data_IF_157350522633
#
_entry.id   IF_157350522633
#
_cell.length_a   1.000
_cell.length_b   1.000
_cell.length_c   1.000
_cell.angle_alpha   90.00
_cell.angle_beta   90.00
_cell.angle_gamma   90.00
#
_symmetry.space_group_name_H-M   'P 1'
#
loop_
_entity.id
_entity.type
_entity.pdbx_description
1 polymer ?
#
# COMPACT_ATOMS: atom_id res chain seq x y z
N UNK A 1 -20.87 6.12 30.66
CA UNK A 1 -20.15 5.29 32.32
C UNK A 1 -18.99 4.80 31.42
N UNK A 2 -18.43 4.15 32.40
CA UNK A 2 -16.90 2.95 32.01
C UNK A 2 -17.52 1.69 30.72
N UNK A 3 -18.83 1.83 30.92
CA UNK A 3 -18.73 0.54 30.08
C UNK A 3 -19.08 1.30 28.74
N UNK A 4 -19.78 2.65 28.35
CA UNK A 4 -20.18 2.89 26.93
C UNK A 4 -18.42 3.55 26.51
N UNK A 5 -17.51 3.86 27.33
CA UNK A 5 -16.24 4.14 27.21
C UNK A 5 -15.38 2.63 26.99
N UNK A 6 -15.61 1.88 27.14
CA UNK A 6 -14.68 0.50 27.20
C UNK A 6 -15.20 -0.07 25.57
N UNK A 7 -16.84 -0.29 25.14
CA UNK A 7 -17.57 -0.25 24.31
C UNK A 7 -16.95 0.67 22.91
N UNK A 8 -16.82 1.71 22.83
CA UNK A 8 -15.82 2.67 22.32
C UNK A 8 -14.94 2.29 21.73
N UNK A 9 -14.12 1.88 22.62
CA UNK A 9 -12.83 1.57 22.69
C UNK A 9 -12.54 -0.12 21.76
N UNK A 10 -13.43 -0.65 22.46
CA UNK A 10 -13.60 -2.24 21.73
C UNK A 10 -13.82 -1.85 19.93
N UNK A 11 -15.00 -1.03 19.93
CA UNK A 11 -15.33 -0.60 18.33
C UNK A 11 -13.98 -0.02 17.39
N UNK A 12 -13.54 0.46 18.26
CA UNK A 12 -12.04 1.21 17.62
C UNK A 12 -10.84 0.42 17.39
N UNK A 13 -10.90 -0.23 18.35
CA UNK A 13 -9.76 -1.72 17.98
C UNK A 13 -10.01 -2.74 16.85
N UNK A 14 -11.44 -3.22 17.02
CA UNK A 14 -11.88 -3.68 15.81
C UNK A 14 -11.93 -3.05 14.23
N UNK A 15 -11.49 -1.98 14.29
CA UNK A 15 -12.10 -0.91 13.06
C UNK A 15 -10.47 -1.05 12.81
N UNK A 16 -9.18 -1.28 13.80
CA UNK A 16 -7.85 -0.99 13.69
C UNK A 16 -7.86 0.11 13.81
N UNK A 17 -8.48 1.18 14.01
CA UNK A 17 -7.73 2.68 14.75
C UNK A 17 -6.97 2.21 16.08
N UNK A 18 -7.46 1.83 16.99
CA UNK A 18 -6.28 1.56 18.28
C UNK A 18 -5.99 0.23 18.20
N UNK A 19 -4.85 -0.02 18.62
CA UNK A 19 -3.69 -1.22 19.40
C UNK A 19 -3.90 -1.20 20.61
N UNK A 20 -4.40 -2.74 21.26
CA UNK A 20 -4.18 -3.06 22.61
C UNK A 20 -2.60 -3.45 23.03
N UNK A 21 -2.43 -3.19 23.90
CA UNK A 21 -0.97 -3.62 24.31
C UNK A 21 -1.25 -4.30 25.62
N UNK A 22 -1.13 -5.22 26.06
CA UNK A 22 -1.04 -6.03 27.06
C UNK A 22 -0.17 -5.61 27.97
N UNK A 23 -0.92 -5.11 29.49
CA UNK A 23 0.19 -4.52 30.47
C UNK A 23 0.28 -2.64 29.97
N UNK A 24 0.23 -2.36 28.76
CA UNK A 24 0.60 -0.83 28.73
C UNK A 24 -0.54 -0.26 28.21
N UNK A 25 -1.83 -0.88 27.95
CA UNK A 25 -2.70 0.54 27.52
C UNK A 25 -3.52 0.10 26.23
N UNK A 26 -4.38 1.22 25.52
CA UNK A 26 -4.27 1.36 24.09
C UNK A 26 -3.57 2.45 23.52
N UNK A 27 -3.46 2.12 22.42
CA UNK A 27 -2.68 3.39 21.69
C UNK A 27 -3.11 3.30 20.14
N UNK A 28 -3.04 4.29 19.50
CA UNK A 28 -3.48 4.93 18.00
C UNK A 28 -2.62 4.11 17.19
N UNK A 29 -3.28 3.35 16.46
CA UNK A 29 -2.53 2.47 15.74
C UNK A 29 -1.57 3.31 14.58
N UNK A 30 -0.43 2.74 14.14
CA UNK A 30 0.75 3.34 13.45
C UNK A 30 1.65 2.40 12.84
N UNK A 31 1.35 3.30 11.38
CA UNK A 31 2.61 2.52 10.29
C UNK A 31 4.48 2.63 11.17
N UNK A 32 4.49 3.53 11.70
CA UNK A 32 5.60 3.48 12.59
C UNK A 32 6.54 1.83 12.96
N UNK A 33 5.15 1.18 13.52
CA UNK A 33 5.49 -0.03 14.26
C UNK A 33 6.53 -0.50 13.43
N UNK A 34 7.44 -1.22 13.44
CA UNK A 34 8.38 -2.52 12.65
C UNK A 34 7.71 -3.59 12.04
N UNK A 35 6.54 -4.18 12.82
CA UNK A 35 5.31 -5.13 12.70
C UNK A 35 4.48 -4.62 11.63
N UNK A 36 4.00 -3.15 11.50
CA UNK A 36 3.58 -2.58 10.77
C UNK A 36 3.89 -1.98 9.18
N UNK A 37 5.38 -1.90 8.87
CA UNK A 37 6.33 -1.75 7.73
C UNK A 37 5.37 -2.16 6.54
N UNK A 38 5.10 -3.51 6.51
CA UNK A 38 4.48 -3.95 5.18
C UNK A 38 3.06 -4.85 5.47
N UNK A 39 2.01 -3.93 6.92
CA UNK A 39 1.12 -4.68 7.03
C UNK A 39 -0.30 -4.70 6.29
N UNK A 40 0.17 -4.49 5.42
CA UNK A 40 -0.69 -4.40 3.72
C UNK A 40 0.08 -5.21 2.52
N UNK A 41 1.56 -5.88 2.29
CA UNK A 41 1.62 -6.35 1.81
C UNK A 41 1.96 -7.98 2.31
N UNK A 42 1.26 -8.99 1.46
CA UNK A 42 1.07 -10.07 1.39
C UNK A 42 2.09 -10.36 0.14
N UNK A 43 3.47 -10.22 0.29
CA UNK A 43 4.15 -11.01 -0.73
C UNK A 43 5.23 -12.02 0.36
N UNK A 44 5.60 -13.26 0.21
CA UNK A 44 6.57 -13.50 1.13
C UNK A 44 7.37 -14.75 0.13
N UNK A 45 8.68 -14.50 0.46
CA UNK A 45 9.84 -15.55 -0.45
C UNK A 45 9.70 -16.74 0.26
N UNK A 46 9.74 -17.69 -0.64
CA UNK A 46 9.41 -19.11 -0.24
C UNK A 46 10.24 -19.77 0.48
N UNK A 47 11.39 -19.05 0.65
CA UNK A 47 12.76 -19.16 1.69
C UNK A 47 12.25 -18.70 2.79
N UNK A 48 13.28 -19.08 3.66
CA UNK A 48 13.27 -19.54 5.34
C UNK A 48 13.52 -18.07 6.14
N UNK A 49 14.20 -16.88 4.82
CA UNK A 49 15.20 -15.67 5.36
C UNK A 49 13.67 -14.64 4.98
N UNK A 50 12.75 -14.26 6.16
CA UNK A 50 12.61 -12.91 6.00
C UNK A 50 12.93 -11.52 5.43
N UNK A 51 12.88 -11.25 3.89
CA UNK A 51 14.02 -10.31 3.23
C UNK A 51 12.79 -9.14 2.95
N UNK A 52 12.82 -8.13 3.55
CA UNK A 52 12.46 -6.75 3.55
C UNK A 52 12.68 -6.25 1.96
N UNK A 53 11.40 -5.98 1.41
CA UNK A 53 11.98 -5.20 0.38
C UNK A 53 12.47 -3.39 0.25
N UNK A 54 13.56 -3.55 -0.62
CA UNK A 54 13.86 -1.98 -0.93
C UNK A 54 12.59 -1.30 -1.92
N UNK A 55 12.20 -0.24 -1.34
CA UNK A 55 11.41 0.54 -2.71
C UNK A 55 12.31 1.61 -3.70
N UNK A 56 11.94 1.31 -4.81
CA UNK A 56 12.65 2.25 -5.79
C UNK A 56 11.97 2.93 -6.59
N UNK A 57 11.71 4.30 -6.04
CA UNK A 57 10.46 5.37 -7.30
C UNK A 57 10.91 5.49 -8.39
N UNK A 58 10.58 5.07 -9.65
CA UNK A 58 10.31 5.51 -10.67
C UNK A 58 9.86 6.80 -10.94
N UNK A 59 8.79 7.25 -10.79
CA UNK A 59 7.79 8.47 -11.22
C UNK A 59 7.06 8.81 -10.21
N UNK A 60 6.92 9.95 -9.90
CA UNK A 60 5.84 11.11 -8.53
C UNK A 60 5.35 12.19 -9.41
N UNK A 61 3.73 12.50 -9.89
CA UNK A 61 3.66 13.46 -10.71
C UNK A 61 2.58 13.42 -10.12
N UNK A 62 1.56 14.81 -11.06
CA UNK A 62 0.44 15.76 -10.39
C UNK A 62 -0.36 15.10 -11.75
N UNK A 63 -1.71 14.38 -11.79
CA UNK A 63 -2.33 14.15 -12.92
C UNK A 63 -3.93 14.56 -12.66
N UNK A 64 -4.60 14.08 -13.60
CA UNK A 64 -6.04 14.50 -13.78
C UNK A 64 -6.78 13.29 -13.45
N UNK A 65 -7.55 12.70 -12.42
CA UNK A 65 -8.16 11.85 -12.89
C UNK A 65 -9.07 11.34 -13.71
N UNK A 66 -8.59 9.99 -14.50
CA UNK A 66 -9.77 9.19 -15.44
C UNK A 66 -10.68 8.91 -14.62
N UNK A 67 -11.78 8.36 -15.20
CA UNK A 67 -12.87 7.98 -14.94
C UNK A 67 -13.27 6.86 -13.81
N UNK A 68 -12.14 6.02 -14.48
CA UNK A 68 -11.89 4.70 -13.58
C UNK A 68 -11.33 5.57 -12.21
N UNK A 69 -10.08 5.97 -11.55
CA UNK A 69 -9.49 6.21 -10.79
C UNK A 69 -10.34 7.39 -9.45
N UNK A 70 -10.92 8.16 -10.72
CA UNK A 70 -12.56 8.86 -9.77
C UNK A 70 -13.16 8.12 -9.43
N UNK A 71 -14.17 6.77 -10.05
CA UNK A 71 -14.78 6.22 -9.26
C UNK A 71 -14.51 5.53 -8.14
N UNK A 72 -13.28 4.72 -8.30
CA UNK A 72 -12.56 3.85 -7.33
C UNK A 72 -12.32 4.86 -5.67
N UNK A 73 -11.91 6.06 -6.01
CA UNK A 73 -11.10 6.87 -4.92
C UNK A 73 -12.28 7.62 -4.82
N UNK A 74 -13.16 7.52 -5.29
CA UNK A 74 -14.96 8.25 -4.74
C UNK A 74 -14.88 9.93 -4.86
N UNK A 75 -14.02 10.31 -5.77
CA UNK A 75 -13.96 11.92 -6.29
C UNK A 75 -13.96 11.99 -7.73
N UNK A 76 -14.07 13.65 -7.79
CA UNK A 76 -14.63 13.62 -8.98
C UNK A 76 -14.03 13.30 -10.56
N UNK A 77 -14.39 12.92 -11.51
CA UNK A 77 -13.67 13.27 -12.74
C UNK A 77 -13.36 14.45 -12.78
N UNK A 78 -11.33 14.02 -13.57
CA UNK A 78 -10.76 15.14 -13.61
C UNK A 78 -10.49 16.13 -12.30
N UNK A 79 -10.51 15.72 -10.92
CA UNK A 79 -9.97 16.00 -9.35
C UNK A 79 -8.65 15.62 -9.67
N UNK A 80 -7.48 16.65 -9.17
CA UNK A 80 -6.12 16.30 -8.92
C UNK A 80 -5.71 15.05 -8.40
N UNK A 81 -4.83 14.39 -8.58
CA UNK A 81 -4.07 12.75 -8.36
C UNK A 81 -2.71 12.94 -8.12
N UNK A 82 -2.00 12.19 -7.12
CA UNK A 82 -1.20 12.39 -7.46
C UNK A 82 -0.88 10.80 -8.26
N UNK A 83 0.15 10.32 -9.09
CA UNK A 83 0.71 8.92 -9.51
C UNK A 83 2.02 8.52 -9.31
N UNK A 84 2.04 7.30 -8.50
CA UNK A 84 3.74 6.87 -8.33
C UNK A 84 3.65 5.51 -8.86
N UNK A 85 4.69 6.29 -9.83
CA UNK A 85 5.42 4.54 -10.19
C UNK A 85 6.60 4.17 -9.36
N UNK A 86 6.69 3.12 -8.85
CA UNK A 86 7.85 2.30 -8.29
C UNK A 86 7.90 0.90 -8.25
N UNK A 87 9.17 0.37 -8.36
CA UNK A 87 9.33 -1.14 -7.61
C UNK A 87 9.79 -1.54 -6.39
N UNK A 88 9.42 -2.87 -6.05
CA UNK A 88 9.96 -3.28 -4.90
C UNK A 88 11.09 -4.55 -5.43
N UNK A 89 11.82 -4.21 -4.54
CA UNK A 89 13.36 -5.27 -4.70
C UNK A 89 13.17 -5.87 -3.80
N UNK A 90 13.39 -7.56 -4.16
CA UNK A 90 14.05 -7.85 -3.00
C UNK A 90 15.38 -9.21 -3.65
N UNK A 91 16.91 -8.61 -2.29
CA UNK A 91 17.76 -8.94 -2.50
C UNK A 91 18.43 -8.38 -4.42
N UNK A 92 17.88 -6.75 -4.20
CA UNK A 92 18.42 -6.09 -5.54
C UNK A 92 17.53 -6.53 -7.05
N UNK A 93 16.35 -7.61 -6.83
CA UNK A 93 16.02 -8.09 -8.04
C UNK A 93 14.14 -7.56 -7.72
N UNK A 94 13.99 -6.67 -8.65
CA UNK A 94 12.89 -6.55 -8.90
C UNK A 94 11.72 -7.48 -9.38
N UNK A 95 10.47 -6.90 -8.17
CA UNK A 95 9.82 -8.65 -7.62
C UNK A 95 8.60 -7.59 -8.20
N UNK A 96 7.93 -6.19 -8.06
CA UNK A 96 6.92 -6.05 -7.66
C UNK A 96 7.21 -4.24 -8.72
N UNK A 97 6.13 -4.13 -9.88
CA UNK A 97 5.90 -3.17 -10.51
C UNK A 97 4.38 -2.73 -9.69
N UNK A 98 4.79 -1.35 -8.77
CA UNK A 98 3.16 -0.66 -8.37
C UNK A 98 3.24 0.43 -9.78
N UNK A 99 2.14 0.75 -9.75
CA UNK A 99 1.39 2.45 -10.12
C UNK A 99 0.23 2.45 -9.09
N UNK A 100 0.34 3.67 -8.46
CA UNK A 100 -0.27 4.01 -6.87
C UNK A 100 -0.82 5.63 -7.45
N UNK A 101 -2.67 5.51 -7.17
CA UNK A 101 -2.90 6.88 -7.89
C UNK A 101 -3.73 7.10 -6.09
N UNK A 102 -3.05 8.76 -5.84
CA UNK A 102 -3.16 9.23 -4.45
C UNK A 102 -4.37 10.59 -4.73
N UNK A 103 -5.67 10.53 -4.14
CA UNK A 103 -6.19 12.14 -4.40
C UNK A 103 -5.60 13.11 -3.43
N UNK A 104 -5.28 13.95 -4.43
CA UNK A 104 -4.31 15.25 -4.55
C UNK A 104 -4.71 15.80 -3.38
N UNK A 105 -5.84 16.27 -2.64
CA UNK A 105 -6.26 16.56 -1.94
C UNK A 105 -5.55 16.59 -0.40
N UNK A 106 -5.11 15.08 0.02
CA UNK A 106 -4.04 14.78 1.18
C UNK A 106 -2.60 14.56 0.71
N UNK A 107 -2.37 14.54 -0.43
CA UNK A 107 -1.01 14.33 -0.60
C UNK A 107 -0.34 15.71 -0.96
N UNK A 108 -0.91 16.96 -0.93
CA UNK A 108 0.01 17.84 -1.49
C UNK A 108 1.34 18.81 -1.32
N UNK A 109 2.53 18.57 -2.08
CA UNK A 109 4.02 18.66 -2.29
C UNK A 109 4.80 17.21 -1.88
N UNK A 110 3.63 16.07 -2.10
CA UNK A 110 4.20 14.54 -2.26
C UNK A 110 5.55 14.78 -3.30
N UNK A 111 6.53 14.44 -3.53
CA UNK A 111 7.50 14.30 -5.08
C UNK A 111 8.15 13.62 -5.44
N UNK A 112 8.94 13.22 -6.28
CA UNK A 112 10.04 12.32 -6.62
C UNK A 112 11.30 12.15 -5.71
N UNK A 113 11.68 13.04 -5.36
CA UNK A 113 13.12 13.64 -4.62
C UNK A 113 12.39 12.99 -2.83
N UNK A 114 11.14 13.32 -2.26
CA UNK A 114 11.05 12.45 -1.18
C UNK A 114 10.94 11.37 -1.11
N UNK A 115 10.32 10.59 -1.82
CA UNK A 115 10.38 9.00 -2.10
C UNK A 115 11.64 8.40 -2.12
N UNK A 116 12.68 9.54 -3.24
CA UNK A 116 13.79 8.73 -2.89
C UNK A 116 14.98 9.15 -1.45
N UNK A 117 14.53 10.01 -0.81
CA UNK A 117 15.00 10.35 0.32
C UNK A 117 14.31 9.76 1.80
N UNK A 118 13.15 8.95 1.25
CA UNK A 118 12.81 8.11 2.67
C UNK A 118 12.93 6.45 1.94
N UNK A 119 13.20 5.73 4.07
CA UNK A 119 13.76 4.96 4.23
C UNK A 119 13.15 3.86 5.17
N UNK A 120 11.98 4.46 4.90
CA UNK A 120 10.67 3.95 5.61
C UNK A 120 9.56 2.98 4.26
N UNK A 121 8.55 2.63 4.78
CA UNK A 121 7.57 1.94 4.37
C UNK A 121 6.75 3.07 3.32
N UNK A 122 6.12 3.42 2.80
CA UNK A 122 5.25 4.36 1.89
C UNK A 122 4.35 4.66 2.92
N UNK A 123 3.26 3.48 3.69
CA UNK A 123 2.43 4.32 4.31
C UNK A 123 3.19 4.97 5.96
N UNK A 124 4.31 4.72 6.33
CA UNK A 124 5.06 5.55 7.44
C UNK A 124 5.57 6.80 6.92
N UNK A 125 5.56 7.06 5.54
CA UNK A 125 5.96 8.15 4.78
C UNK A 125 4.65 8.70 4.74
N UNK A 126 3.49 8.31 4.76
CA UNK A 126 1.89 9.12 4.35
C UNK A 126 1.20 9.43 5.84
N UNK A 127 1.79 8.36 6.98
CA UNK A 127 1.73 9.29 8.24
C UNK A 127 2.56 10.60 9.04
N UNK A 128 3.71 10.24 8.65
CA UNK A 128 4.38 11.21 9.24
C UNK A 128 4.22 12.50 8.22
N UNK A 129 4.13 12.69 7.29
CA UNK A 129 4.29 13.94 6.50
C UNK A 129 2.98 14.64 6.10
N UNK A 130 2.00 13.39 6.01
CA UNK A 130 0.70 13.55 5.75
C UNK A 130 -0.22 13.49 6.55
N UNK A 131 0.04 12.72 7.73
CA UNK A 131 -1.03 12.74 8.85
C UNK A 131 -2.09 11.88 8.35
N UNK A 132 -1.90 11.36 7.33
CA UNK A 132 -2.65 10.07 6.91
C UNK A 132 -2.46 9.08 7.04
N UNK A 133 -3.50 8.10 7.74
CA UNK A 133 -3.15 6.81 8.41
C UNK A 133 -4.09 5.90 7.41
N UNK A 134 -3.39 4.66 7.14
CA UNK A 134 -4.20 3.80 6.42
C UNK A 134 -4.60 2.97 7.25
N UNK A 135 -6.19 2.42 7.55
CA UNK A 135 -6.59 1.76 8.14
C UNK A 135 -7.07 0.51 8.07
N UNK A 136 -7.91 0.41 6.63
CA UNK A 136 -7.96 -1.02 5.91
C UNK A 136 -8.39 -0.66 4.62
N UNK A 137 -7.76 -2.13 4.14
CA UNK A 137 -7.55 -2.10 2.38
C UNK A 137 -8.31 -3.28 2.08
N UNK A 138 -8.83 -3.34 0.98
CA UNK A 138 -9.41 -4.19 -0.17
C UNK A 138 -8.84 -4.70 -1.03
N UNK A 139 -8.69 -5.88 -1.12
CA UNK A 139 -7.63 -6.11 -2.44
C UNK A 139 -7.66 -7.31 -3.24
N UNK A 140 -7.92 -7.32 -4.72
CA UNK A 140 -8.90 -8.11 -5.59
C UNK A 140 -7.25 -8.57 -6.19
N UNK A 141 -7.46 -9.61 -6.56
CA UNK A 141 -5.91 -10.49 -6.90
C UNK A 141 -6.78 -11.24 -8.06
N UNK A 142 -5.85 -11.62 -9.48
CA UNK A 142 -6.24 -12.08 -10.45
C UNK A 142 -4.58 -12.48 -11.16
N UNK A 143 -4.27 -13.65 -12.19
CA UNK A 143 -3.28 -13.88 -12.99
C UNK A 143 -3.34 -12.87 -14.27
N UNK A 144 -2.34 -12.55 -14.61
CA UNK A 144 -2.12 -11.87 -15.94
C UNK A 144 -0.85 -12.12 -16.50
N UNK A 145 -1.30 -12.12 -17.69
CA UNK A 145 0.52 -11.92 -18.82
C UNK A 145 1.57 -11.01 -18.70
N UNK A 146 2.57 -11.07 -18.49
CA UNK A 146 3.55 -9.48 -18.63
C UNK A 146 3.53 -9.41 -19.93
N UNK A 147 2.71 -8.32 -19.66
CA UNK A 147 2.80 -7.37 -21.16
C UNK A 147 4.64 -6.73 -21.27
N UNK A 148 4.63 -6.21 -22.43
CA UNK A 148 6.25 -5.79 -23.29
C UNK A 148 7.01 -4.59 -21.85
N UNK A 149 6.25 -3.93 -21.17
CA UNK A 149 6.42 -2.97 -19.96
C UNK A 149 6.43 -3.30 -18.91
N UNK A 150 5.75 -4.65 -18.40
CA UNK A 150 5.74 -4.98 -16.99
C UNK A 150 6.92 -5.94 -17.22
N UNK A 151 7.15 -6.47 -18.33
CA UNK A 151 8.43 -7.39 -18.32
C UNK A 151 9.70 -6.97 -18.08
N UNK A 152 9.67 -6.18 -19.26
CA UNK A 152 11.06 -4.94 -19.19
C UNK A 152 11.40 -4.46 -17.72
N UNK A 153 10.51 -4.02 -16.77
CA UNK A 153 10.40 -3.34 -15.70
C UNK A 153 11.13 -4.94 -14.54
N UNK A 154 10.51 -5.85 -14.42
CA UNK A 154 10.49 -7.00 -13.45
C UNK A 154 11.58 -8.21 -14.13
N UNK A 155 12.21 -7.48 -15.30
CA UNK A 155 13.94 -8.47 -15.83
C UNK A 155 12.75 -9.84 -16.16
N UNK A 156 11.65 -10.01 -16.67
CA UNK A 156 11.39 -11.79 -17.31
C UNK A 156 10.70 -11.12 -18.13
N UNK A 157 10.56 -12.29 -18.82
CA UNK A 157 10.24 -12.48 -20.33
C UNK A 157 8.88 -12.08 -20.63
N UNK A 158 8.28 -11.38 -21.75
CA UNK A 158 6.94 -11.20 -21.91
C UNK A 158 6.22 -12.25 -21.96
N UNK A 159 4.71 -12.23 -21.28
CA UNK A 159 3.79 -13.58 -21.72
C UNK A 159 4.38 -14.11 -20.02
N UNK A 160 5.16 -14.19 -19.58
CA UNK A 160 4.94 -14.95 -18.11
C UNK A 160 4.21 -14.51 -17.24
N UNK A 161 3.51 -15.07 -16.37
CA UNK A 161 2.38 -15.41 -15.55
C UNK A 161 2.71 -14.61 -14.09
N UNK A 162 1.93 -13.19 -14.16
CA UNK A 162 2.10 -12.24 -13.09
C UNK A 162 0.78 -12.01 -12.19
N UNK A 163 1.28 -12.24 -10.88
CA UNK A 163 -0.01 -11.76 -9.95
C UNK A 163 -0.27 -10.46 -10.09
N UNK A 164 -1.69 -9.95 -10.83
CA UNK A 164 -1.86 -8.87 -10.31
C UNK A 164 -3.08 -8.44 -9.46
N UNK A 165 -2.07 -7.52 -8.64
CA UNK A 165 -2.78 -7.13 -7.30
C UNK A 165 -3.57 -5.85 -7.28
N UNK A 166 -5.13 -5.62 -7.15
CA UNK A 166 -5.60 -4.51 -7.26
C UNK A 166 -5.58 -4.10 -5.54
N UNK A 167 -5.45 -2.62 -5.37
CA UNK A 167 -5.98 -2.41 -3.94
C UNK A 167 -6.50 -1.30 -3.52
N UNK A 168 -7.45 -1.06 -2.93
CA UNK A 168 -7.85 -0.09 -2.14
C UNK A 168 -8.00 0.39 -0.60
N UNK A 169 -6.64 1.25 -0.32
CA UNK A 169 -6.52 1.02 0.97
C UNK A 169 -7.73 2.94 1.56
N UNK A 170 -8.03 2.89 2.62
CA UNK A 170 -9.18 3.34 3.25
C UNK A 170 -8.64 4.00 4.62
N UNK A 171 -8.74 5.34 4.63
CA UNK A 171 -8.15 6.20 5.89
C UNK A 171 -9.83 6.45 6.61
N UNK A 172 -9.61 6.72 7.86
CA UNK A 172 -11.02 7.26 8.85
C UNK A 172 -12.07 7.54 8.00
N UNK A 173 -13.36 6.99 8.75
CA UNK A 173 -14.47 6.86 8.04
C UNK A 173 -14.62 6.76 6.92
N UNK A 174 -14.15 5.51 6.39
CA UNK A 174 -14.12 5.05 5.46
C UNK A 174 -13.82 5.38 3.98
N UNK A 175 -12.78 6.27 4.15
CA UNK A 175 -13.01 7.27 2.97
C UNK A 175 -11.49 6.54 2.11
N UNK A 176 -11.38 6.51 0.60
CA UNK A 176 -10.57 5.98 -0.23
C UNK A 176 -9.82 7.22 -0.12
N UNK A 177 -8.29 6.26 -0.05
CA UNK A 177 -6.86 7.20 0.22
C UNK A 177 -6.37 6.67 -0.44
N UNK A 178 -5.97 5.71 -0.75
CA UNK A 178 -4.86 5.22 -2.12
C UNK A 178 -5.80 4.03 -2.89
N UNK A 179 -5.59 4.03 -4.41
CA UNK A 179 -5.70 3.06 -5.70
C UNK A 179 -4.22 2.61 -5.92
N UNK A 180 -4.08 1.48 -5.21
CA UNK A 180 -2.82 0.77 -6.05
C UNK A 180 -3.54 -0.59 -7.15
N UNK A 181 -1.87 -0.69 -8.29
CA UNK A 181 -2.20 -1.72 -8.44
C UNK A 181 -1.37 -1.94 -9.08
N UNK A 182 -0.25 -3.32 -8.48
CA UNK A 182 0.75 -3.56 -8.52
C UNK A 182 0.50 -5.22 -9.56
N UNK A 183 1.53 -5.36 -10.25
CA UNK A 183 1.98 -6.98 -11.15
C UNK A 183 3.57 -7.17 -10.05
N UNK A 184 3.06 -8.29 -9.88
CA UNK A 184 3.92 -9.45 -9.01
C UNK A 184 4.58 -10.75 -10.02
N UNK A 185 5.64 -10.49 -9.79
CA UNK A 185 6.68 -11.62 -10.22
C UNK A 185 6.24 -13.05 -8.90
N UNK A 186 5.63 -13.97 -9.08
CA UNK A 186 5.46 -14.95 -7.66
C UNK A 186 6.25 -16.11 -8.47
N UNK A 187 7.57 -15.97 -9.03
CA UNK A 187 8.40 -17.35 -9.37
C UNK A 187 9.12 -17.61 -8.20
N UNK A 188 9.59 -16.80 -7.17
CA UNK A 188 10.36 -17.36 -6.23
C UNK A 188 9.47 -16.81 -4.36
N UNK A 189 8.23 -16.38 -5.17
CA UNK A 189 7.68 -15.96 -4.09
C UNK A 189 6.02 -16.24 -3.85
N UNK A 190 5.32 -16.05 -2.74
CA UNK A 190 4.05 -16.86 -2.59
C UNK A 190 2.93 -15.38 -2.46
N UNK A 191 2.12 -15.39 -2.54
CA UNK A 191 0.87 -14.04 -2.13
C UNK A 191 0.53 -14.96 -0.83
N UNK A 192 0.54 -14.70 0.30
CA UNK A 192 0.41 -15.27 1.84
C UNK A 192 -0.66 -14.68 2.58
N UNK A 193 -1.66 -15.89 2.46
CA UNK A 193 -3.26 -15.48 2.99
C UNK A 193 -3.02 -16.17 4.19
N UNK A 194 -2.67 -15.83 5.67
CA UNK A 194 -3.57 -16.60 6.81
C UNK A 194 -5.27 -17.11 7.00
N UNK A 195 -5.70 -18.16 7.10
CA UNK A 195 -7.20 -17.97 7.63
C UNK A 195 -7.29 -18.15 8.76
N UNK A 196 -8.01 -17.67 9.91
CA UNK A 196 -8.29 -18.19 11.00
C UNK A 196 -9.81 -18.52 11.43
#
# INVERSE_FOLDING_TARGET
>A
SQGTVRKAIDEMAAENLLVRKQGKGTFVASHNDPRSLFRFLRLVPEGTDLSYPSSVPLECGRAKAGQEAARILAIKPGASVIVIRRLLEFDAKPVVVDEIHLPGEFFRGLTLDMLKKWHGSLYSLFESRFGLHMIRAEERIRAVAADPRSAELLHVEPGVPLLSVERVTYTYGDRPAEWRRGLYSTADHFYMNELN
#
